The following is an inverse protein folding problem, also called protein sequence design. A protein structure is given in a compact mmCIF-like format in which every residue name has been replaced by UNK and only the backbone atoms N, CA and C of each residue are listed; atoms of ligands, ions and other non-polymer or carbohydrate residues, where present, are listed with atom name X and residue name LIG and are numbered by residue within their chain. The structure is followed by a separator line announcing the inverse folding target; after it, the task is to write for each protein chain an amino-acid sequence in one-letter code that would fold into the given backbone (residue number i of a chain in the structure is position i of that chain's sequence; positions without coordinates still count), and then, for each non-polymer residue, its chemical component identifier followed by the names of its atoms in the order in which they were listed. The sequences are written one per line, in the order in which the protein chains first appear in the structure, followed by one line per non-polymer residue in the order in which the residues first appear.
data_IF_293848347438
#
_entry.id   IF_293848347438
#
_cell.length_a   1.000
_cell.length_b   1.000
_cell.length_c   1.000
_cell.angle_alpha   90.00
_cell.angle_beta   90.00
_cell.angle_gamma   90.00
#
_symmetry.space_group_name_H-M   'P 1'
#
loop_
_entity.id
_entity.type
_entity.pdbx_description
1 polymer ?
#
# COMPACT_ATOMS: atom_id res chain seq x y z
N UNK A 1 31.32 3.61 -12.48
CA UNK A 1 29.83 2.93 -12.61
C UNK A 1 29.18 3.44 -13.63
N UNK A 2 29.12 3.30 -14.71
CA UNK A 2 27.85 4.04 -15.62
C UNK A 2 26.16 3.74 -15.24
N UNK A 3 25.55 4.77 -14.98
CA UNK A 3 23.78 4.31 -14.79
C UNK A 3 23.36 4.09 -15.79
N UNK A 4 22.95 2.24 -16.01
CA UNK A 4 22.40 1.89 -16.70
C UNK A 4 20.63 2.38 -16.21
N UNK A 5 20.22 3.67 -16.83
CA UNK A 5 19.13 4.34 -17.43
C UNK A 5 18.25 2.90 -17.77
N UNK A 6 16.88 2.64 -17.23
CA UNK A 6 15.92 1.58 -17.34
C UNK A 6 15.66 1.75 -18.71
N UNK A 7 15.97 1.16 -19.47
CA UNK A 7 15.41 1.19 -21.41
C UNK A 7 13.84 1.36 -21.56
N UNK A 8 13.10 0.87 -20.57
CA UNK A 8 11.58 1.22 -21.03
C UNK A 8 11.33 2.56 -20.69
N UNK A 9 12.42 3.48 -19.58
CA UNK A 9 11.42 4.62 -19.01
C UNK A 9 11.74 5.77 -20.60
N UNK A 10 11.01 5.91 -21.44
CA UNK A 10 11.22 6.68 -22.62
C UNK A 10 10.25 7.96 -22.74
N UNK A 11 9.49 8.36 -21.27
CA UNK A 11 9.20 9.44 -20.80
C UNK A 11 9.14 9.59 -19.22
N UNK A 12 9.69 10.36 -18.23
CA UNK A 12 9.86 9.98 -16.65
C UNK A 12 8.30 9.98 -16.32
N UNK A 13 7.60 8.57 -16.73
CA UNK A 13 6.13 8.87 -15.83
C UNK A 13 6.48 7.55 -15.16
N UNK A 14 6.08 7.39 -14.05
CA UNK A 14 5.61 6.46 -13.23
C UNK A 14 4.82 6.04 -13.24
N UNK A 15 4.37 4.85 -13.88
CA UNK A 15 3.48 3.73 -13.64
C UNK A 15 2.60 3.85 -12.77
N UNK A 16 0.43 3.84 -13.00
CA UNK A 16 -0.14 4.06 -12.03
C UNK A 16 -0.13 2.80 -11.19
N UNK A 17 0.15 2.10 -10.95
CA UNK A 17 0.36 0.81 -10.28
C UNK A 17 1.38 0.58 -9.61
N UNK A 18 2.54 1.82 -9.56
CA UNK A 18 3.83 2.13 -8.34
C UNK A 18 3.32 3.25 -7.62
N UNK A 19 3.67 3.18 -6.80
CA UNK A 19 3.64 4.18 -5.13
C UNK A 19 5.29 5.34 -6.16
N UNK A 20 4.65 6.57 -6.17
CA UNK A 20 5.65 7.38 -6.46
C UNK A 20 6.55 7.51 -5.98
N UNK A 21 6.54 7.36 -4.18
CA UNK A 21 7.36 7.38 -3.38
C UNK A 21 8.54 6.63 -3.68
N UNK A 22 7.63 4.84 -3.75
CA UNK A 22 8.60 4.15 -3.80
C UNK A 22 9.46 3.77 -4.91
N UNK A 23 9.03 4.17 -6.12
CA UNK A 23 9.38 3.86 -7.98
C UNK A 23 10.87 5.01 -7.67
N UNK A 24 10.84 6.38 -7.21
CA UNK A 24 11.50 6.84 -7.04
C UNK A 24 12.39 6.67 -6.00
N UNK A 25 12.47 6.53 -5.21
CA UNK A 25 13.45 5.54 -4.41
C UNK A 25 14.26 4.99 -4.43
N UNK A 26 13.45 3.52 -5.46
CA UNK A 26 14.19 2.83 -5.84
C UNK A 26 15.01 3.15 -7.11
N UNK A 27 14.80 4.34 -8.10
CA UNK A 27 15.28 4.72 -8.96
C UNK A 27 16.94 5.22 -8.85
N UNK A 28 16.55 5.68 -7.50
CA UNK A 28 17.26 6.74 -6.85
C UNK A 28 18.88 6.28 -6.34
N UNK A 29 18.37 4.56 -5.73
CA UNK A 29 19.33 3.97 -4.73
C UNK A 29 19.27 2.92 -6.36
N UNK A 30 19.53 3.01 -7.31
CA UNK A 30 19.54 2.03 -8.57
C UNK A 30 19.25 0.66 -8.31
N UNK A 31 18.01 0.24 -7.46
CA UNK A 31 17.29 -0.88 -7.62
C UNK A 31 16.23 -0.68 -8.35
N UNK A 32 15.55 -1.91 -9.28
CA UNK A 32 15.35 -1.97 -10.02
C UNK A 32 13.36 -1.97 -9.09
N UNK A 33 12.30 -1.70 -10.09
CA UNK A 33 10.95 -1.76 -10.02
C UNK A 33 10.42 -2.71 -9.95
N UNK A 34 11.07 -4.05 -9.98
CA UNK A 34 10.13 -5.85 -10.22
C UNK A 34 8.92 -5.85 -9.01
N UNK A 35 8.91 -5.71 -8.04
CA UNK A 35 8.23 -5.74 -6.99
C UNK A 35 6.90 -5.00 -7.35
N UNK A 36 6.66 -4.12 -8.02
CA UNK A 36 5.23 -3.90 -7.91
C UNK A 36 4.39 -4.53 -8.81
N UNK A 37 3.15 -4.98 -8.63
CA UNK A 37 2.44 -5.46 -9.34
C UNK A 37 0.78 -4.98 -9.79
N UNK A 38 0.70 -4.98 -10.67
CA UNK A 38 -0.15 -4.48 -11.98
C UNK A 38 -1.73 -4.25 -11.52
N UNK A 39 -2.03 -5.11 -10.90
CA UNK A 39 -3.31 -5.61 -10.75
C UNK A 39 -3.84 -6.16 -9.34
N UNK A 40 -5.04 -6.22 -8.78
CA UNK A 40 -5.65 -7.09 -7.97
C UNK A 40 -5.19 -8.83 -7.57
N UNK A 41 -6.35 -9.36 -9.18
CA UNK A 41 -5.73 -10.65 -9.72
C UNK A 41 -4.54 -11.28 -9.91
N UNK A 42 -3.45 -10.24 -10.03
CA UNK A 42 -2.02 -11.09 -10.07
C UNK A 42 -1.52 -10.96 -8.84
N UNK A 43 -2.03 -10.27 -7.82
CA UNK A 43 -1.58 -9.95 -6.40
C UNK A 43 -2.45 -11.21 -5.72
N UNK A 44 -3.64 -11.68 -5.69
CA UNK A 44 -4.53 -12.91 -5.38
C UNK A 44 -3.09 -14.41 -5.82
N UNK A 45 -2.91 -14.08 -7.28
CA UNK A 45 -1.82 -15.68 -7.31
C UNK A 45 -0.23 -15.79 -7.06
N UNK A 46 0.00 -14.17 -6.42
CA UNK A 46 1.45 -14.02 -6.35
C UNK A 46 1.84 -14.42 -4.48
N UNK A 47 2.12 -15.28 -4.54
CA UNK A 47 2.45 -15.81 -2.94
C UNK A 47 2.86 -14.82 -1.90
N UNK A 48 3.89 -13.94 -2.30
CA UNK A 48 4.76 -13.06 -1.69
C UNK A 48 3.77 -11.45 -2.15
N UNK A 49 3.22 -11.33 -2.03
CA UNK A 49 2.44 -10.53 -2.26
C UNK A 49 1.76 -9.40 -0.92
N UNK A 50 1.71 -8.06 -1.30
CA UNK A 50 1.10 -7.38 0.06
C UNK A 50 -0.03 -6.60 -0.62
N UNK A 51 -1.07 -6.27 -0.23
CA UNK A 51 -1.70 -4.82 -0.54
C UNK A 51 -1.05 -4.12 0.79
N UNK A 52 -0.80 -2.52 -0.04
CA UNK A 52 0.03 -1.60 0.93
C UNK A 52 -1.22 -0.43 0.57
N UNK A 53 -1.84 0.32 1.64
CA UNK A 53 -2.82 1.58 1.27
C UNK A 53 -1.45 2.56 2.13
N UNK A 54 -1.61 3.86 1.37
CA UNK A 54 -1.25 5.12 1.75
C UNK A 54 -1.90 6.30 1.35
N UNK A 55 -1.48 7.36 2.12
CA UNK A 55 -2.00 8.81 1.52
C UNK A 55 -1.03 9.89 2.16
N UNK A 56 -1.50 11.19 1.48
CA UNK A 56 -0.33 12.07 1.44
C UNK A 56 0.30 11.85 0.55
N UNK A 57 0.07 11.24 -0.80
CA UNK A 57 1.35 11.10 -1.92
C UNK A 57 2.41 9.93 -1.42
N UNK A 58 1.70 9.40 -0.67
CA UNK A 58 3.14 8.20 0.28
C UNK A 58 3.59 8.99 1.64
N UNK A 59 3.15 10.15 1.67
CA UNK A 59 3.73 10.53 3.50
C UNK A 59 2.93 9.87 4.69
N UNK A 60 2.22 8.60 3.92
CA UNK A 60 1.73 7.84 5.27
C UNK A 60 1.33 6.29 5.08
N UNK A 61 1.80 5.50 5.18
CA UNK A 61 1.63 4.12 5.28
C UNK A 61 0.04 3.83 6.09
N UNK A 62 -0.95 3.74 5.64
CA UNK A 62 -2.48 3.15 6.09
C UNK A 62 -2.26 1.96 7.03
N UNK A 63 -1.71 0.76 6.02
CA UNK A 63 -1.79 -0.58 6.04
C UNK A 63 -0.94 -1.11 5.37
N UNK A 64 -0.78 -2.10 5.78
CA UNK A 64 0.04 -3.38 4.88
C UNK A 64 -0.72 -4.77 5.48
N UNK A 65 -0.83 -5.64 4.38
CA UNK A 65 -1.48 -6.99 4.46
C UNK A 65 -1.12 -7.67 3.84
N UNK A 66 -0.15 -9.19 3.82
CA UNK A 66 -0.30 -9.97 3.05
C UNK A 66 -1.63 -10.91 2.24
N UNK A 67 -1.38 -10.66 0.78
CA UNK A 67 -2.56 -11.01 -0.05
C UNK A 67 -3.16 -12.22 0.47
N UNK A 68 -2.70 -13.10 0.41
CA UNK A 68 -2.66 -14.20 1.17
C UNK A 68 -3.94 -14.43 2.45
N UNK A 69 -4.08 -13.38 2.90
CA UNK A 69 -5.30 -13.25 4.44
C UNK A 69 -6.10 -12.32 3.98
N UNK A 70 -6.37 -11.36 2.56
CA UNK A 70 -7.07 -10.72 2.39
C UNK A 70 -8.27 -11.62 1.25
N UNK A 71 -9.26 -11.44 2.02
CA UNK A 71 -11.16 -12.03 1.47
C UNK A 71 -11.82 -11.46 0.87
N UNK A 72 -11.54 -9.78 0.75
CA UNK A 72 -12.63 -9.29 0.51
C UNK A 72 -12.55 -8.58 -1.23
N UNK A 73 -13.51 -8.41 -1.36
CA UNK A 73 -13.17 -7.67 -2.46
C UNK A 73 -11.91 -6.59 -2.75
N UNK A 74 -11.84 -6.22 -4.46
CA UNK A 74 -10.82 -4.82 -4.40
C UNK A 74 -11.61 -3.35 -4.69
N UNK A 75 -13.03 -3.78 -4.69
CA UNK A 75 -13.91 -2.45 -4.22
C UNK A 75 -13.91 -2.03 -2.78
N UNK A 76 -13.90 -3.13 -1.73
CA UNK A 76 -13.56 -3.34 -0.39
C UNK A 76 -12.47 -2.59 -0.16
N UNK A 77 -11.55 -2.62 -0.43
CA UNK A 77 -10.02 -2.50 -0.39
C UNK A 77 -9.61 -1.35 -0.90
N UNK A 78 -10.75 -0.45 -1.65
CA UNK A 78 -10.95 1.13 -2.34
C UNK A 78 -11.91 1.60 -1.49
N UNK A 79 -12.64 1.16 -0.83
CA UNK A 79 -13.61 1.39 0.07
C UNK A 79 -13.02 1.90 1.45
N UNK A 80 -12.19 0.97 2.30
CA UNK A 80 -11.53 0.72 3.09
C UNK A 80 -10.41 2.11 2.88
N UNK A 81 -9.66 2.15 1.54
CA UNK A 81 -8.75 3.26 1.47
C UNK A 81 -9.49 4.44 1.90
N UNK A 82 -10.89 4.18 1.21
CA UNK A 82 -11.48 6.02 1.89
C UNK A 82 -11.94 6.42 2.72
N UNK A 83 -12.20 5.74 3.75
CA UNK A 83 -12.53 5.51 4.92
C UNK A 83 -10.79 5.65 5.85
N UNK A 84 -10.30 5.22 5.55
CA UNK A 84 -8.78 5.35 6.19
C UNK A 84 -8.32 6.89 5.76
N UNK A 85 -8.38 6.75 5.25
CA UNK A 85 -7.95 8.51 4.40
C UNK A 85 -9.03 9.48 4.83
N UNK A 86 -10.37 9.30 5.04
CA UNK A 86 -10.74 10.33 5.67
C UNK A 86 -10.54 10.52 7.52
N UNK A 87 -10.32 9.57 7.75
CA UNK A 87 -9.85 9.65 8.94
C UNK A 87 -8.59 10.24 9.21
N UNK A 88 -7.66 9.97 8.19
CA UNK A 88 -5.94 10.69 8.48
C UNK A 88 -5.99 12.02 8.41
N UNK A 89 -6.82 12.65 7.05
CA UNK A 89 -6.83 13.19 6.28
C UNK A 89 -7.60 13.75 5.40
N UNK A 90 -8.47 14.33 6.49
CA UNK A 90 -10.22 14.46 6.26
C UNK A 90 -10.25 16.28 5.25
N UNK A 91 -9.01 16.94 5.35
CA UNK A 91 -8.85 17.65 4.42
C UNK A 91 -8.36 18.06 3.13
N UNK A 92 -8.04 16.63 2.63
CA UNK A 92 -7.59 15.94 1.47
C UNK A 92 -8.49 16.17 0.27
N UNK A 93 -9.47 15.76 1.24
CA UNK A 93 -10.81 14.90 -0.39
C UNK A 93 -10.36 13.82 -1.43
N UNK A 94 -10.08 13.37 -0.67
CA UNK A 94 -9.29 12.00 -1.38
C UNK A 94 -7.90 11.96 -1.87
N UNK A 95 -7.52 13.04 -2.49
CA UNK A 95 -6.09 13.35 -3.20
C UNK A 95 -4.87 13.12 -2.16
N UNK A 96 -4.12 12.11 -2.98
CA UNK A 96 -2.77 11.74 -2.50
C UNK A 96 -3.10 10.27 -1.60
N UNK A 97 -4.19 9.61 -1.89
CA UNK A 97 -4.36 8.09 -1.50
C UNK A 97 -4.02 7.18 -2.83
N UNK A 98 -3.57 6.33 -2.58
CA UNK A 98 -2.89 4.96 -3.01
C UNK A 98 -3.33 3.29 -2.68
N UNK A 99 -3.45 2.71 -3.52
CA UNK A 99 -3.71 1.29 -3.20
C UNK A 99 -2.81 0.65 -4.01
N UNK A 100 -2.07 -0.04 -3.57
CA UNK A 100 -1.00 -0.97 -4.34
C UNK A 100 -0.53 -2.33 -4.01
N UNK A 101 0.03 -3.31 -4.69
CA UNK A 101 0.18 -4.73 -4.94
C UNK A 101 1.72 -4.73 -4.93
N UNK A 102 2.24 -5.35 -3.87
CA UNK A 102 3.68 -5.24 -3.90
C UNK A 102 4.34 -6.49 -3.47
N UNK A 103 5.23 -7.46 -3.86
CA UNK A 103 5.84 -8.06 -3.46
C UNK A 103 6.81 -7.84 -2.64
N UNK A 104 7.00 -8.16 -0.95
CA UNK A 104 7.73 -7.96 -0.09
C UNK A 104 8.12 -9.47 0.72
N UNK A 105 8.75 -9.13 1.87
CA UNK A 105 9.47 -10.37 2.52
C UNK A 105 8.82 -10.04 4.37
N UNK A 106 8.36 -10.40 5.29
CA UNK A 106 8.01 -10.53 6.27
C UNK A 106 9.50 -9.77 7.36
N UNK A 107 9.86 -8.50 7.85
CA UNK A 107 10.82 -8.43 8.33
C UNK A 107 11.66 -7.02 7.30
N UNK A 108 10.72 -6.75 6.08
CA UNK A 108 11.10 -5.27 5.13
C UNK A 108 10.32 -4.09 5.73
N UNK A 109 10.75 -2.98 5.18
CA UNK A 109 10.06 -1.56 5.99
C UNK A 109 9.91 -1.04 4.76
N UNK A 110 8.12 -0.44 5.00
CA UNK A 110 8.15 0.05 3.82
C UNK A 110 8.49 1.53 3.77
N UNK A 111 9.16 2.31 2.29
CA UNK A 111 9.52 3.68 2.56
C UNK A 111 8.02 4.63 2.29
N UNK A 112 8.62 5.51 3.66
CA UNK A 112 6.90 6.33 3.29
C UNK A 112 7.24 7.49 4.39
N UNK A 113 6.56 8.46 4.26
CA UNK A 113 6.35 9.56 5.44
C UNK A 113 6.17 9.27 6.86
N UNK A 114 6.01 9.85 7.95
CA UNK A 114 5.47 9.82 9.27
C UNK A 114 5.97 8.55 9.94
N UNK A 115 7.30 7.89 9.24
CA UNK A 115 7.70 6.86 9.73
C UNK A 115 7.60 5.52 8.89
N UNK A 116 6.68 5.54 8.54
CA UNK A 116 6.38 4.14 6.90
C UNK A 116 5.80 3.38 7.35
N UNK A 117 5.88 2.38 6.81
CA UNK A 117 5.52 1.01 7.46
C UNK A 117 5.86 -0.09 7.24
N UNK A 118 5.64 -1.27 8.45
CA UNK A 118 6.33 -2.45 8.40
C UNK A 118 5.20 -3.95 7.55
N UNK A 119 6.48 -4.81 6.80
CA UNK A 119 5.65 -6.14 6.39
C UNK A 119 5.79 -7.04 7.40
N UNK A 120 4.50 -7.32 7.76
CA UNK A 120 4.53 -8.26 9.21
C UNK A 120 3.78 -9.80 8.06
N UNK A 121 4.21 -10.96 9.12
CA UNK A 121 3.39 -12.05 8.63
C UNK A 121 1.68 -11.99 8.54
N UNK A 122 1.34 -11.00 9.23
CA UNK A 122 -0.52 -10.63 9.77
C UNK A 122 -0.41 -9.37 8.87
N UNK A 123 -1.64 -8.25 9.13
CA UNK A 123 -2.31 -7.38 9.33
C UNK A 123 -1.31 -6.22 9.91
N UNK A 124 -0.44 -5.32 8.98
CA UNK A 124 -0.01 -4.01 9.58
C UNK A 124 -0.65 -2.76 9.66
N UNK A 125 -1.31 -2.31 11.09
CA UNK A 125 -1.83 -1.28 10.37
C UNK A 125 -0.90 0.20 11.25
N UNK A 126 -1.03 1.36 10.75
CA UNK A 126 -0.36 2.61 11.21
C UNK A 126 -0.76 3.27 12.85
N UNK A 127 0.12 3.27 13.97
CA UNK A 127 -0.23 3.16 15.05
C UNK A 127 -1.20 4.25 15.59
N UNK A 128 -1.69 5.53 14.81
CA UNK A 128 -2.96 6.28 14.91
C UNK A 128 -4.19 5.18 14.40
N UNK A 129 -4.05 4.34 13.82
CA UNK A 129 -5.36 3.66 14.32
C UNK A 129 -5.52 2.37 14.49
N UNK A 130 -4.19 1.95 15.44
CA UNK A 130 -4.68 1.39 16.70
C UNK A 130 -4.65 2.35 17.73
N UNK A 131 -4.22 3.05 17.67
CA UNK A 131 -4.55 4.57 18.90
C UNK A 131 -6.44 4.59 19.19
N UNK A 132 -7.02 4.77 18.08
CA UNK A 132 -8.40 4.99 17.65
C UNK A 132 -9.59 3.36 17.68
N UNK A 133 -8.82 2.37 18.31
CA UNK A 133 -9.47 1.40 18.44
C UNK A 133 -9.76 0.58 16.99
N UNK A 134 -9.29 0.88 15.77
CA UNK A 134 -10.07 0.54 14.95
C UNK A 134 -8.97 -0.82 14.07
N UNK A 135 -8.00 -1.33 15.00
CA UNK A 135 -7.20 -2.94 14.73
C UNK A 135 -8.59 -3.46 13.88
N UNK A 136 -9.59 -4.10 15.04
CA UNK A 136 -10.28 -5.43 14.98
C UNK A 136 -11.35 -4.67 13.67
N UNK A 137 -11.67 -3.34 13.36
CA UNK A 137 -12.90 -3.28 12.58
C UNK A 137 -12.03 -3.45 10.85
N UNK A 138 -10.99 -2.65 11.02
CA UNK A 138 -9.95 -2.78 9.64
C UNK A 138 -9.82 -4.27 9.05
N UNK A 139 -9.44 -5.55 10.50
CA UNK A 139 -8.97 -6.97 10.22
C UNK A 139 -10.26 -7.14 9.53
N UNK A 140 -11.60 -6.99 10.05
CA UNK A 140 -12.56 -7.37 9.52
C UNK A 140 -13.22 -6.96 8.21
N UNK A 141 -12.78 -6.04 7.34
CA UNK A 141 -12.96 -5.75 6.32
C UNK A 141 -11.94 -6.09 5.92
N UNK A 142 -10.95 -6.49 6.06
CA UNK A 142 -9.50 -7.17 5.22
C UNK A 142 -9.93 -9.22 5.56
N UNK A 143 -10.37 -9.36 5.76
CA UNK A 143 -11.22 -10.81 6.17
C UNK A 143 -12.58 -10.82 5.02
N UNK A 144 -12.97 -9.67 4.92
CA UNK A 144 -14.44 -9.92 3.69
C UNK A 144 -16.03 -9.88 4.96
N UNK A 145 -15.31 -9.96 6.23
CA UNK A 145 -16.58 -10.16 7.12
C UNK A 145 -17.53 -8.78 7.14
N UNK A 146 -16.86 -7.69 6.86
CA UNK A 146 -17.48 -5.82 6.33
C UNK A 146 -17.02 -5.19 5.07
N UNK A 147 -17.59 -4.92 4.81
CA UNK A 147 -17.92 -4.30 3.73
C UNK A 147 -17.08 -2.39 3.86
N UNK A 148 -17.35 -2.41 5.13
CA UNK A 148 -16.68 -0.22 5.34
C UNK A 148 -16.25 -0.21 6.99
N UNK A 149 -15.88 0.71 6.83
CA UNK A 149 -15.42 0.94 8.66
C UNK A 149 -16.70 1.70 9.03
N UNK A 150 -17.33 1.38 10.25
CA UNK A 150 -18.45 1.63 11.03
C UNK A 150 -18.14 3.44 11.60
N UNK A 151 -17.04 3.69 11.97
CA UNK A 151 -16.77 4.87 12.50
C UNK A 151 -17.10 6.32 11.83
#
# INVERSE_FOLDING_TARGET
MERKKDENNQMGVIPEHHSPVRHMLNEANGLPNNQFIDSFKRAVDTPDAYVIMEGDYGGQIYLSCPMKLVNCSEETLHTLLKDLDTIAWDCNDGEGQGLYYEKHFPGDGIGGGMGGGDIEEGLWIHKEFIDLQLYDEIHEVVLGNKERLTK
#
